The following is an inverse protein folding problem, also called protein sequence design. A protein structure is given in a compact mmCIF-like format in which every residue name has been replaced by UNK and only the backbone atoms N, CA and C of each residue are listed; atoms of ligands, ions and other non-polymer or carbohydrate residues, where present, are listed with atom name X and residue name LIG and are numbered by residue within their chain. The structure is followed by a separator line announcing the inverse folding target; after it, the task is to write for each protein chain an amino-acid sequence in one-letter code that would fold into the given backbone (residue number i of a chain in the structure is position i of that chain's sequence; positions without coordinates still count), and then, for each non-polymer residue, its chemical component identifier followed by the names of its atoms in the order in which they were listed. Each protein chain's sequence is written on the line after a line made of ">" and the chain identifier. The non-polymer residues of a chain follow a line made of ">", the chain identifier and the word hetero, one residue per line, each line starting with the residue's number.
data_IF_981882884801
#
_entry.id   IF_981882884801
#
_cell.length_a   1.000
_cell.length_b   1.000
_cell.length_c   1.000
_cell.angle_alpha   90.00
_cell.angle_beta   90.00
_cell.angle_gamma   90.00
#
_symmetry.space_group_name_H-M   'P 1'
#
loop_
_entity.id
_entity.type
_entity.pdbx_description
1 polymer ?
#
# COMPACT_ATOMS: atom_id res chain seq x y z
N UNK A 1 27.92 -1.13 1.95
CA UNK A 1 27.07 -1.26 0.84
C UNK A 1 25.45 -0.34 1.17
N UNK A 2 24.77 0.33 1.04
CA UNK A 2 23.60 0.51 1.33
C UNK A 2 22.44 -0.77 0.85
N UNK A 3 22.20 -1.48 1.37
CA UNK A 3 20.99 -2.01 0.50
C UNK A 3 19.90 -1.56 0.50
N UNK A 4 18.92 -1.49 -0.42
CA UNK A 4 17.69 -1.05 -0.86
C UNK A 4 17.20 -2.57 -1.13
N UNK A 5 15.70 -2.78 -0.94
CA UNK A 5 14.81 -3.45 -1.33
C UNK A 5 13.22 -2.55 -1.25
N UNK A 6 12.82 -3.08 -2.69
CA UNK A 6 11.74 -2.38 -2.77
C UNK A 6 10.48 -3.65 -3.17
N UNK A 7 8.88 -3.37 -2.19
CA UNK A 7 8.39 -4.98 -1.92
C UNK A 7 7.07 -4.04 -2.49
N UNK A 8 6.41 -4.44 -3.53
CA UNK A 8 5.22 -4.27 -3.86
C UNK A 8 4.23 -4.98 -2.48
N UNK A 9 3.02 -3.73 -2.19
CA UNK A 9 1.97 -3.50 -1.19
C UNK A 9 1.24 -3.70 -1.60
N UNK A 10 0.05 -4.66 -1.72
CA UNK A 10 -1.53 -3.92 -1.90
C UNK A 10 -2.39 -4.49 -0.72
N UNK A 11 -3.09 -3.13 -0.54
CA UNK A 11 -4.27 -2.95 0.43
C UNK A 11 -5.61 -3.02 0.00
N UNK A 12 -6.35 -4.34 0.59
CA UNK A 12 -7.77 -4.55 0.30
C UNK A 12 -8.28 -3.69 0.76
N UNK A 13 -9.39 -2.77 0.73
CA UNK A 13 -10.48 -2.15 1.36
C UNK A 13 -11.63 -2.17 1.06
N UNK A 14 -12.41 -2.63 2.28
CA UNK A 14 -13.97 -2.93 2.05
C UNK A 14 -14.55 -1.69 2.20
N UNK A 15 -15.96 -0.81 1.55
CA UNK A 15 -16.48 -0.13 1.63
C UNK A 15 -17.42 -0.37 0.59
N UNK A 16 -18.95 -0.27 1.53
CA UNK A 16 -20.04 -0.39 0.76
C UNK A 16 -20.73 1.06 -0.41
N UNK A 17 -19.72 2.03 -0.32
CA UNK A 17 -20.26 2.65 -1.08
C UNK A 17 -19.23 3.72 -1.59
N UNK A 18 -17.79 2.84 -1.34
CA UNK A 18 -16.43 3.26 -1.78
C UNK A 18 -16.08 4.71 -1.89
N UNK A 19 -17.03 5.78 -1.08
CA UNK A 19 -16.80 7.47 -1.10
C UNK A 19 -15.48 7.68 -0.64
N UNK A 20 -14.58 6.85 -0.20
CA UNK A 20 -13.56 6.81 0.74
C UNK A 20 -12.49 6.54 0.00
N UNK A 21 -12.56 5.34 -0.78
CA UNK A 21 -11.77 4.84 -1.02
C UNK A 21 -10.11 5.58 -1.89
N UNK A 22 -10.54 6.67 -2.08
CA UNK A 22 -9.02 7.71 -2.91
C UNK A 22 -8.93 8.12 -1.15
N UNK A 23 -9.67 8.40 -0.31
CA UNK A 23 -8.27 9.57 0.53
C UNK A 23 -7.81 8.28 1.66
N UNK A 24 -8.68 6.81 1.66
CA UNK A 24 -8.04 5.21 2.09
C UNK A 24 -6.74 5.34 1.03
N UNK A 25 -6.33 4.98 0.00
CA UNK A 25 -5.58 5.34 -0.72
C UNK A 25 -4.13 6.37 -1.15
N UNK A 26 -4.71 7.91 0.22
CA UNK A 26 -3.74 8.65 0.23
C UNK A 26 -3.07 8.47 1.76
N UNK A 27 -3.98 8.25 3.10
CA UNK A 27 -3.79 7.63 4.11
C UNK A 27 -2.43 6.03 3.73
N UNK A 28 -3.01 5.53 3.12
CA UNK A 28 -2.37 4.41 3.04
C UNK A 28 -0.94 4.51 2.66
N UNK A 29 -0.39 5.62 1.54
CA UNK A 29 0.92 6.03 1.26
C UNK A 29 1.54 6.81 2.68
N UNK A 30 0.98 7.57 3.30
CA UNK A 30 1.55 8.06 4.63
C UNK A 30 1.78 7.00 5.41
N UNK A 31 0.94 6.49 5.44
CA UNK A 31 1.01 5.55 6.65
C UNK A 31 1.92 4.38 6.50
N UNK A 32 2.04 3.83 5.23
CA UNK A 32 3.43 3.31 4.79
C UNK A 32 4.61 3.97 4.97
N UNK A 33 4.72 5.16 4.65
CA UNK A 33 5.85 5.63 4.86
C UNK A 33 6.42 5.50 5.75
N UNK A 34 6.27 5.74 6.97
CA UNK A 34 6.48 5.94 8.82
C UNK A 34 6.53 4.56 9.20
N UNK A 35 5.80 3.28 8.47
CA UNK A 35 5.56 2.07 8.69
C UNK A 35 7.35 1.47 9.42
N UNK A 36 7.67 1.05 10.53
CA UNK A 36 8.44 0.70 11.19
C UNK A 36 8.69 -0.71 10.12
N UNK A 37 10.07 -1.24 9.79
CA UNK A 37 10.69 -1.69 9.07
C UNK A 37 12.03 -2.20 9.46
N UNK A 38 12.81 -3.00 9.09
CA UNK A 38 14.17 -2.98 9.68
C UNK A 38 15.27 -2.13 8.82
N UNK A 39 14.62 -1.08 8.58
CA UNK A 39 15.64 -0.15 8.21
C UNK A 39 14.44 1.26 8.35
N UNK A 40 14.88 2.08 7.23
CA UNK A 40 13.87 3.28 6.59
C UNK A 40 13.40 3.06 5.58
N UNK A 41 12.03 3.31 5.80
CA UNK A 41 11.27 3.40 4.94
C UNK A 41 11.89 4.83 3.69
N UNK A 42 12.37 4.88 2.72
CA UNK A 42 12.76 6.32 1.51
C UNK A 42 11.89 6.90 1.18
N UNK A 43 11.02 5.61 0.41
CA UNK A 43 9.70 6.02 -0.54
C UNK A 43 8.42 4.83 -1.05
N UNK A 44 7.53 5.63 -0.85
CA UNK A 44 6.57 4.88 -1.43
C UNK A 44 5.44 5.68 -2.41
N UNK A 45 5.42 4.49 -3.81
CA UNK A 45 4.96 5.00 -4.95
C UNK A 45 4.17 4.23 -5.26
N UNK A 46 2.90 5.11 -5.45
CA UNK A 46 1.89 4.74 -5.96
C UNK A 46 1.50 4.13 -7.42
N UNK A 47 1.40 2.73 -7.66
CA UNK A 47 1.52 1.79 -8.49
C UNK A 47 0.06 1.41 -9.32
N UNK A 48 -1.29 1.67 -8.79
CA UNK A 48 -2.23 1.78 -9.08
C UNK A 48 -3.73 1.31 -8.07
N UNK A 49 -4.72 1.85 -8.33
CA UNK A 49 -5.65 1.78 -7.25
C UNK A 49 -6.23 2.82 -7.35
N UNK A 50 -7.26 3.59 -6.31
CA UNK A 50 -8.25 2.42 -6.14
C UNK A 50 -8.94 1.51 -7.07
N UNK A 51 -8.67 0.50 -7.35
CA UNK A 51 -9.70 -0.21 -8.32
C UNK A 51 -10.63 -0.76 -7.65
N UNK A 52 -12.25 -0.63 -8.13
CA UNK A 52 -12.87 -1.42 -7.52
C UNK A 52 -13.05 -2.86 -8.09
N UNK A 53 -13.07 -3.75 -7.47
CA UNK A 53 -13.29 -5.38 -7.53
C UNK A 53 -14.38 -6.19 -7.39
N UNK A 54 -14.93 -7.26 -7.88
CA UNK A 54 -15.41 -7.93 -6.79
C UNK A 54 -14.82 -9.15 -5.88
N UNK A 55 -14.71 -9.50 -4.80
CA UNK A 55 -14.34 -10.32 -4.17
C UNK A 55 -14.64 -11.54 -4.47
N UNK A 56 -13.29 -12.69 -4.63
CA UNK A 56 -13.26 -13.71 -5.23
C UNK A 56 -13.98 -14.68 -4.59
N UNK A 57 -14.54 -14.74 -3.27
CA UNK A 57 -14.42 -15.57 -2.38
C UNK A 57 -15.91 -15.14 -2.03
N UNK A 58 -16.52 -13.66 -2.08
CA UNK A 58 -18.11 -13.51 -1.33
C UNK A 58 -18.75 -12.96 -2.54
N UNK A 59 -19.72 -13.72 -3.22
CA UNK A 59 -20.81 -13.01 -4.17
C UNK A 59 -21.31 -11.54 -3.71
N UNK A 60 -21.27 -10.54 -4.55
CA UNK A 60 -21.79 -9.02 -4.56
C UNK A 60 -21.00 -8.28 -3.41
N UNK A 61 -19.97 -8.76 -2.81
CA UNK A 61 -19.16 -7.76 -2.01
C UNK A 61 -17.89 -7.21 -3.19
N UNK A 62 -18.17 -6.11 -2.75
CA UNK A 62 -16.84 -5.07 -3.68
C UNK A 62 -16.04 -4.71 -2.56
N UNK A 63 -14.96 -4.83 -3.25
CA UNK A 63 -13.72 -4.36 -2.48
C UNK A 63 -12.53 -3.25 -3.68
N UNK A 64 -11.87 -2.13 -2.78
CA UNK A 64 -11.21 -1.38 -3.56
C UNK A 64 -9.57 -2.11 -3.64
N UNK A 65 -8.76 -2.35 -4.64
CA UNK A 65 -7.47 -2.39 -4.39
C UNK A 65 -6.71 -1.55 -4.51
N UNK A 66 -5.64 -1.34 -3.65
CA UNK A 66 -4.96 -0.27 -3.73
C UNK A 66 -3.55 -0.56 -4.00
N UNK A 67 -2.07 -0.85 -4.67
CA UNK A 67 -1.55 -1.05 -4.41
C UNK A 67 -0.41 0.09 -5.26
N UNK A 68 0.90 -0.22 -4.05
CA UNK A 68 2.70 0.65 -4.23
C UNK A 68 3.60 0.09 -4.08
N UNK A 69 4.60 0.50 -4.40
CA UNK A 69 5.91 0.04 -4.44
C UNK A 69 6.39 0.64 -3.01
N UNK A 70 6.90 0.04 -1.82
CA UNK A 70 8.02 0.63 -0.56
C UNK A 70 8.97 0.01 -1.12
N UNK A 71 9.97 0.88 -0.89
CA UNK A 71 11.11 1.02 -0.65
C UNK A 71 11.81 1.39 0.30
N UNK A 72 12.38 0.40 0.78
CA UNK A 72 13.34 0.15 2.66
C UNK A 72 14.41 0.36 1.76
N UNK A 73 15.32 0.92 2.63
CA UNK A 73 17.06 0.96 2.73
C UNK A 73 17.79 1.05 4.38
N UNK A 74 18.42 0.33 4.43
CA UNK A 74 19.14 -0.66 5.33
C UNK A 74 20.10 0.42 5.46
N UNK A 75 20.04 0.93 7.04
CA UNK A 75 21.16 1.83 7.57
C UNK A 75 22.23 1.18 8.38
N UNK A 76 21.75 0.06 9.08
CA UNK A 76 22.19 -0.59 9.94
C UNK A 76 24.19 -0.76 9.81
N UNK A 77 24.53 -0.90 8.24
CA UNK A 77 25.48 -1.83 7.45
C UNK A 77 26.21 -0.23 7.03
N UNK A 78 25.75 0.94 7.50
CA UNK A 78 26.58 2.48 6.65
C UNK A 78 27.38 3.00 7.19
#
# INVERSE_FOLDING_TARGET
>A
MRFTSSQLLQLRYYDPDGKRAEQIADEALELWLVMPSFGTVQDVEHAGGPISQGDPDIPDLTRYVITCWVTVVNTQFA
#
